data_IF_905633063459
#
_entry.id   IF_905633063459
#
_cell.length_a   1.000
_cell.length_b   1.000
_cell.length_c   1.000
_cell.angle_alpha   90.00
_cell.angle_beta   90.00
_cell.angle_gamma   90.00
#
_symmetry.space_group_name_H-M   'P 1'
#
loop_
_entity.id
_entity.type
_entity.pdbx_description
1 polymer ?
#
# COMPACT_ATOMS: atom_id res chain seq x y z
N UNK A 1 -19.35 22.44 -11.13
CA UNK A 1 -18.95 20.59 -11.46
C UNK A 1 -17.39 20.69 -10.85
N UNK A 2 -17.08 19.63 -10.19
CA UNK A 2 -16.17 19.57 -8.97
C UNK A 2 -14.65 19.97 -9.59
N UNK A 3 -14.37 20.62 -8.65
CA UNK A 3 -12.40 20.80 -8.90
C UNK A 3 -11.97 19.90 -8.09
N UNK A 4 -10.89 18.96 -8.46
CA UNK A 4 -10.69 17.86 -8.43
C UNK A 4 -9.63 18.67 -7.81
N UNK A 5 -9.30 18.45 -6.44
CA UNK A 5 -7.92 19.55 -5.62
C UNK A 5 -6.97 18.89 -5.45
N UNK A 6 -5.59 18.42 -6.09
CA UNK A 6 -4.78 17.32 -5.58
C UNK A 6 -3.91 17.82 -4.66
N UNK A 7 -4.68 17.73 -3.03
CA UNK A 7 -3.92 18.13 -1.82
C UNK A 7 -2.53 17.54 -1.85
N UNK A 8 -1.95 18.31 -0.98
CA UNK A 8 -0.48 18.46 -0.71
C UNK A 8 -0.03 16.43 -0.14
N UNK A 9 0.74 16.25 -0.94
CA UNK A 9 1.97 15.13 -1.11
C UNK A 9 2.64 15.07 0.09
N UNK A 10 2.07 14.38 0.99
CA UNK A 10 2.95 14.01 2.41
C UNK A 10 3.71 12.64 1.84
N UNK A 11 5.04 13.27 1.52
CA UNK A 11 6.28 12.12 1.34
C UNK A 11 5.95 10.93 2.34
N UNK A 12 6.14 10.00 1.86
CA UNK A 12 5.84 8.52 2.87
C UNK A 12 7.94 9.21 3.42
N UNK A 13 7.28 9.07 4.88
CA UNK A 13 8.71 9.09 5.64
C UNK A 13 9.35 8.19 5.29
N UNK A 14 10.72 8.13 4.49
CA UNK A 14 11.91 7.13 4.02
C UNK A 14 12.34 5.65 4.50
N UNK A 15 11.53 5.64 6.14
CA UNK A 15 11.95 4.72 7.03
C UNK A 15 10.89 3.90 6.66
N UNK A 16 10.04 4.06 6.41
CA UNK A 16 8.85 2.35 6.61
C UNK A 16 8.69 1.72 5.24
N UNK A 17 10.11 2.04 4.43
CA UNK A 17 10.44 1.10 3.61
C UNK A 17 11.73 0.23 4.23
N UNK A 18 11.27 -1.06 4.33
CA UNK A 18 12.69 -2.02 4.47
C UNK A 18 13.75 -2.13 3.94
N UNK A 19 14.42 -2.45 4.29
CA UNK A 19 15.96 -2.47 3.54
C UNK A 19 15.92 -2.88 1.91
N UNK A 20 16.32 -1.58 0.92
CA UNK A 20 16.49 -2.18 -0.32
C UNK A 20 15.76 -3.04 -1.20
N UNK A 21 14.02 -2.72 -1.15
CA UNK A 21 13.60 -3.68 -1.61
C UNK A 21 13.90 -3.08 -3.44
N UNK A 22 14.84 -4.27 -4.07
CA UNK A 22 14.91 -3.91 -5.42
C UNK A 22 13.77 -4.04 -6.10
N UNK A 23 13.58 -2.71 -6.55
CA UNK A 23 12.21 -2.28 -7.31
C UNK A 23 11.62 -3.87 -8.61
N UNK A 24 10.82 -4.32 -7.76
CA UNK A 24 9.88 -5.57 -8.63
C UNK A 24 8.69 -4.95 -9.44
N UNK A 25 8.64 -5.21 -10.23
CA UNK A 25 7.37 -5.24 -10.93
C UNK A 25 6.32 -4.53 -9.99
N UNK A 26 6.32 -5.91 -9.03
CA UNK A 26 5.20 -5.57 -8.07
C UNK A 26 5.08 -4.73 -7.09
N UNK A 27 6.23 -4.43 -6.75
CA UNK A 27 6.79 -3.30 -5.88
C UNK A 27 6.31 -1.62 -6.63
N UNK A 28 6.64 -1.55 -7.89
CA UNK A 28 5.95 -0.62 -8.84
C UNK A 28 4.42 -0.73 -9.00
N UNK A 29 3.84 -1.83 -9.08
CA UNK A 29 2.26 -1.53 -9.42
C UNK A 29 1.99 -1.05 -7.62
N UNK A 30 2.59 -1.76 -6.60
CA UNK A 30 1.70 -1.35 -5.31
C UNK A 30 2.61 0.39 -5.15
N UNK A 31 3.31 0.71 -5.44
CA UNK A 31 3.80 2.60 -5.60
C UNK A 31 2.39 2.84 -6.40
N UNK A 32 2.50 2.56 -7.88
CA UNK A 32 1.20 2.99 -8.27
C UNK A 32 0.02 3.34 -8.14
N UNK A 33 -0.83 1.93 -7.45
CA UNK A 33 -1.76 1.84 -6.55
C UNK A 33 -2.01 2.67 -5.29
N UNK A 34 -1.03 3.02 -4.48
CA UNK A 34 -0.90 3.74 -3.59
C UNK A 34 -1.16 5.37 -3.78
N UNK A 35 -0.43 5.65 -4.84
CA UNK A 35 -0.86 6.99 -5.26
C UNK A 35 -2.17 7.41 -5.95
N UNK A 36 -3.26 6.55 -6.10
CA UNK A 36 -4.26 6.57 -6.52
C UNK A 36 -5.28 6.49 -5.41
N UNK A 37 -5.00 6.02 -4.38
CA UNK A 37 -5.67 5.95 -3.11
C UNK A 37 -6.34 6.83 -1.90
N UNK A 38 -7.42 6.82 -1.90
CA UNK A 38 -8.01 7.62 -0.88
C UNK A 38 -7.21 7.98 0.64
N UNK A 39 -6.87 9.35 1.16
CA UNK A 39 -5.91 8.97 2.36
C UNK A 39 -6.47 8.10 3.21
N UNK A 40 -5.75 7.39 4.45
CA UNK A 40 -6.16 6.73 5.22
C UNK A 40 -6.10 4.69 4.75
N UNK A 41 -6.05 5.29 3.14
CA UNK A 41 -5.83 3.72 2.40
C UNK A 41 -4.13 3.22 2.13
N UNK A 42 -3.99 2.14 2.15
CA UNK A 42 -2.44 1.17 2.87
C UNK A 42 -2.73 -0.06 1.38
N UNK A 43 -0.93 0.16 0.83
CA UNK A 43 -0.84 -1.00 -0.09
C UNK A 43 0.33 -1.52 -0.38
N UNK A 44 -0.01 -3.67 0.47
CA UNK A 44 1.31 -3.97 0.85
C UNK A 44 1.37 -4.75 -0.05
N UNK A 45 2.57 -5.06 -0.18
CA UNK A 45 3.29 -6.45 -1.10
C UNK A 45 3.27 -7.48 0.26
N UNK A 46 2.46 -8.41 0.25
CA UNK A 46 2.78 -9.95 1.13
C UNK A 46 2.90 -11.18 0.23
N UNK A 47 4.22 -11.70 1.08
CA UNK A 47 4.34 -13.29 0.74
C UNK A 47 3.68 -14.01 1.14
N UNK A 48 2.32 -15.10 0.12
CA UNK A 48 1.93 -15.61 0.51
C UNK A 48 1.80 -16.93 0.08
N UNK A 49 2.84 -18.23 1.14
CA UNK A 49 2.76 -19.56 0.83
C UNK A 49 1.69 -20.27 1.06
N UNK A 50 0.98 -20.68 0.05
CA UNK A 50 -0.29 -21.37 -0.69
C UNK A 50 0.14 -22.91 0.47
N UNK A 51 1.50 -23.96 0.29
CA UNK A 51 1.74 -25.15 0.93
C UNK A 51 3.00 -25.26 0.93
N UNK A 52 3.28 -25.83 2.53
CA UNK A 52 4.51 -25.78 3.16
C UNK A 52 5.87 -26.39 2.26
N UNK A 53 5.54 -26.37 0.94
CA UNK A 53 6.59 -26.84 -0.19
C UNK A 53 6.67 -25.65 -1.58
N UNK A 54 5.80 -24.97 -1.63
CA UNK A 54 5.51 -24.26 -2.78
C UNK A 54 6.57 -22.38 -2.09
N UNK A 55 7.15 -22.26 -3.49
CA UNK A 55 7.56 -21.04 -3.48
C UNK A 55 7.14 -20.01 -3.09
N UNK A 56 6.84 -18.83 -2.17
CA UNK A 56 6.08 -18.03 -1.60
C UNK A 56 5.60 -16.69 -2.85
N UNK A 57 4.48 -16.99 -3.35
CA UNK A 57 3.95 -15.79 -4.55
C UNK A 57 3.20 -14.68 -3.52
N UNK A 58 4.11 -13.26 -4.46
CA UNK A 58 4.00 -12.51 -3.59
C UNK A 58 2.96 -12.04 -4.17
N UNK A 59 1.84 -11.09 -3.79
CA UNK A 59 0.29 -10.60 -3.83
C UNK A 59 0.33 -8.69 -3.26
N UNK A 60 -0.89 -8.21 -4.06
CA UNK A 60 -1.05 -6.59 -3.61
C UNK A 60 -2.29 -6.86 -2.52
N UNK A 61 -1.73 -6.60 -1.29
CA UNK A 61 -3.00 -6.35 -0.48
C UNK A 61 -3.43 -5.11 -0.19
N UNK A 62 -4.55 -4.92 -0.62
CA UNK A 62 -5.23 -3.37 0.14
C UNK A 62 -5.90 -3.04 1.68
N UNK A 63 -5.32 -2.19 2.58
CA UNK A 63 -5.88 -2.46 4.23
C UNK A 63 -6.62 -0.53 3.32
N UNK A 64 -8.14 -0.95 4.11
CA UNK A 64 -8.94 -0.06 4.45
C UNK A 64 -8.45 0.80 5.83
N UNK A 65 -8.89 2.03 5.73
CA UNK A 65 -8.57 2.54 7.25
C UNK A 65 -9.83 2.47 7.91
N UNK A 66 -8.96 1.70 9.47
CA UNK A 66 -9.73 1.40 10.40
C UNK A 66 -11.09 2.69 10.80
N UNK A 67 -12.49 2.61 10.64
CA UNK A 67 -13.58 2.99 11.00
C UNK A 67 -13.59 2.98 12.24
N UNK A 68 -12.57 3.70 13.55
CA UNK A 68 -13.16 3.67 14.57
C UNK A 68 -14.46 4.80 14.88
N UNK A 69 -15.27 4.31 15.33
CA UNK A 69 -16.28 5.24 15.48
C UNK A 69 -15.94 6.04 16.68
N UNK A 70 -15.74 7.48 16.47
CA UNK A 70 -15.35 8.83 17.80
C UNK A 70 -16.84 8.04 18.78
N UNK A 71 -15.77 7.59 20.04
CA UNK A 71 -16.56 7.04 21.19
C UNK A 71 -17.22 8.53 21.69
N UNK A 72 -18.24 9.07 21.97
CA UNK A 72 -19.12 10.18 22.25
C UNK A 72 -19.63 9.93 23.55
#
# INVERSE_FOLDING_TARGET
>A
MTDVTFGARKTPRPNDFGPSTTSTPLHRAAGRLQAVLPPGWLVDVVDIAKRRDEAPQPILRVRMPENRPAAS
#
